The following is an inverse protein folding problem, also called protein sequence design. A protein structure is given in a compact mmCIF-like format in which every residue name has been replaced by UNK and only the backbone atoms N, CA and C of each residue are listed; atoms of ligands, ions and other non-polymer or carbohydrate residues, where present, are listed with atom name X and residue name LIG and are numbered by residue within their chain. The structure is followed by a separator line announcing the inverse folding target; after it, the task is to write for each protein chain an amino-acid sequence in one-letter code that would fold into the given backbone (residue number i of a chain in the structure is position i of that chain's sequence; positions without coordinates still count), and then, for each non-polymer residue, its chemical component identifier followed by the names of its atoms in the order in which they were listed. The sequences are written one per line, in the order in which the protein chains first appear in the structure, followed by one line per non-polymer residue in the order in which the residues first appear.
data_IF_175707329002
#
_entry.id   IF_175707329002
#
_cell.length_a   1.000
_cell.length_b   1.000
_cell.length_c   1.000
_cell.angle_alpha   90.00
_cell.angle_beta   90.00
_cell.angle_gamma   90.00
#
_symmetry.space_group_name_H-M   'P 1'
#
loop_
_entity.id
_entity.type
_entity.pdbx_description
1 polymer ?
#
# COMPACT_ATOMS: atom_id res chain seq x y z
N UNK A 1 7.70 0.94 -12.84
CA UNK A 1 8.92 2.47 -11.87
C UNK A 1 7.72 2.80 -11.50
N UNK A 2 6.84 2.48 -10.12
CA UNK A 2 5.82 3.39 -9.85
C UNK A 2 6.24 4.93 -9.24
N UNK A 3 6.06 6.11 -9.89
CA UNK A 3 6.59 7.05 -9.53
C UNK A 3 5.56 7.60 -8.72
N UNK A 4 5.75 7.50 -7.11
CA UNK A 4 4.88 8.41 -6.37
C UNK A 4 4.99 9.90 -6.51
N UNK A 5 5.05 10.68 -6.78
CA UNK A 5 5.27 12.06 -6.75
C UNK A 5 5.36 12.52 -5.05
N UNK A 6 6.37 13.85 -4.80
CA UNK A 6 6.47 13.82 -3.24
C UNK A 6 5.56 14.42 -3.18
N UNK A 7 4.63 15.00 -3.55
CA UNK A 7 3.09 15.44 -3.12
C UNK A 7 2.33 15.09 -2.27
N UNK A 8 1.98 13.49 -2.96
CA UNK A 8 1.28 12.58 -2.39
C UNK A 8 1.81 11.92 -1.23
N UNK A 9 3.19 11.96 -0.98
CA UNK A 9 4.47 11.22 -0.15
C UNK A 9 4.42 12.32 1.30
N UNK A 10 4.39 13.28 0.74
CA UNK A 10 3.84 14.90 2.27
C UNK A 10 2.25 14.82 1.90
N UNK A 11 1.49 14.67 1.41
CA UNK A 11 0.20 14.60 1.75
C UNK A 11 0.24 13.48 3.09
N UNK A 12 0.02 11.70 2.82
CA UNK A 12 0.20 10.85 3.08
C UNK A 12 0.54 10.64 4.51
N UNK A 13 1.92 11.46 5.11
CA UNK A 13 2.81 11.65 5.88
C UNK A 13 2.29 12.66 7.06
N UNK A 14 1.40 13.75 6.28
CA UNK A 14 0.72 14.67 7.27
C UNK A 14 -0.56 14.46 7.47
N UNK A 15 -1.44 13.58 6.91
CA UNK A 15 -2.86 13.26 7.11
C UNK A 15 -3.03 12.10 7.94
N UNK A 16 -1.07 11.37 8.38
CA UNK A 16 -0.96 10.16 9.41
C UNK A 16 -1.66 10.98 11.11
N UNK A 17 -2.40 9.89 11.61
CA UNK A 17 -3.01 10.40 13.48
C UNK A 17 -2.33 9.25 13.91
N UNK A 18 -1.59 8.07 13.20
CA UNK A 18 -0.81 7.11 14.09
C UNK A 18 0.86 7.86 14.10
N UNK A 19 1.27 7.11 15.54
CA UNK A 19 2.47 8.20 16.30
C UNK A 19 3.78 7.09 14.81
N UNK A 20 5.05 7.90 15.12
CA UNK A 20 5.90 7.43 13.73
C UNK A 20 6.55 6.09 14.86
N UNK A 21 6.22 5.99 16.35
CA UNK A 21 7.40 4.94 16.83
C UNK A 21 6.34 3.58 16.40
N UNK A 22 5.55 3.66 16.28
CA UNK A 22 4.59 2.24 15.64
C UNK A 22 5.14 1.72 14.32
N UNK A 23 5.84 2.42 13.29
CA UNK A 23 6.20 2.58 11.71
C UNK A 23 7.41 2.20 12.53
N UNK A 24 8.48 2.42 13.39
CA UNK A 24 9.67 1.94 13.28
C UNK A 24 9.36 0.72 14.62
N UNK A 25 8.89 0.21 14.65
CA UNK A 25 8.24 -0.71 15.44
C UNK A 25 8.34 -1.88 14.84
N UNK A 26 8.04 -1.65 12.95
CA UNK A 26 7.87 -2.32 12.23
C UNK A 26 8.63 -2.40 11.31
N UNK A 27 9.79 -1.51 11.31
CA UNK A 27 11.17 -1.28 10.51
C UNK A 27 11.01 -0.20 9.39
N UNK A 28 9.98 0.24 9.55
CA UNK A 28 9.21 1.03 8.87
C UNK A 28 9.51 2.58 9.12
N UNK A 29 10.22 3.38 8.11
CA UNK A 29 10.09 4.88 8.70
C UNK A 29 8.70 5.78 8.55
N UNK A 30 7.99 5.36 8.08
CA UNK A 30 6.84 6.28 7.78
C UNK A 30 5.18 5.58 7.31
N UNK A 31 4.77 6.33 6.88
CA UNK A 31 3.33 5.93 6.38
C UNK A 31 3.85 5.22 4.94
N UNK A 32 4.25 6.28 4.34
CA UNK A 32 4.13 6.09 2.66
C UNK A 32 5.36 4.27 2.86
N UNK A 33 6.34 4.24 3.79
CA UNK A 33 7.34 3.17 4.11
C UNK A 33 6.41 2.23 4.41
N UNK A 34 5.34 1.89 5.50
CA UNK A 34 4.36 0.83 5.66
C UNK A 34 3.96 0.53 3.84
N UNK A 35 3.31 1.39 3.38
CA UNK A 35 2.83 0.80 2.38
C UNK A 35 3.53 0.22 1.41
N UNK A 36 4.73 0.52 1.29
CA UNK A 36 5.63 0.57 0.02
C UNK A 36 5.99 -1.18 0.63
N UNK A 37 5.95 -1.24 2.05
CA UNK A 37 6.14 -2.72 2.45
C UNK A 37 5.42 -3.89 1.99
N UNK A 38 4.00 -2.91 2.09
CA UNK A 38 2.82 -4.13 1.72
C UNK A 38 2.76 -4.33 0.67
N UNK A 39 3.63 -3.17 -0.86
CA UNK A 39 3.59 -3.67 -2.21
C UNK A 39 4.95 -5.38 -2.10
N UNK A 40 5.95 -5.30 -1.05
CA UNK A 40 7.11 -6.00 -0.79
C UNK A 40 6.56 -6.89 -0.47
N UNK A 41 5.52 -7.45 0.69
CA UNK A 41 5.01 -8.85 1.32
C UNK A 41 3.65 -9.18 -0.02
N UNK A 42 2.54 -8.29 -0.50
CA UNK A 42 1.73 -9.10 -1.04
C UNK A 42 1.41 -8.53 -2.48
N UNK A 43 2.64 -7.83 -3.11
CA UNK A 43 2.54 -7.49 -3.90
C UNK A 43 1.28 -6.74 -4.98
N UNK A 44 0.77 -6.18 -3.94
CA UNK A 44 -0.13 -4.95 -4.46
C UNK A 44 0.61 -3.55 -4.44
N UNK A 45 0.07 -3.30 -5.64
CA UNK A 45 -0.01 -1.65 -6.10
C UNK A 45 0.05 -1.05 -4.92
N UNK A 46 1.51 0.26 -4.88
CA UNK A 46 0.76 1.28 -3.96
C UNK A 46 -0.03 2.07 -4.59
N UNK A 47 -0.06 2.30 -5.96
CA UNK A 47 -1.49 3.01 -5.68
C UNK A 47 -2.84 2.54 -5.81
N UNK A 48 -2.81 1.48 -5.50
CA UNK A 48 -3.73 0.40 -4.82
C UNK A 48 -3.73 0.74 -3.03
N UNK A 49 -3.27 0.70 -2.91
CA UNK A 49 -2.84 0.62 -1.53
C UNK A 49 -3.13 1.88 -0.70
N UNK A 50 -2.91 3.12 -1.31
CA UNK A 50 -2.92 4.37 -1.61
C UNK A 50 -4.47 4.72 -1.39
N UNK A 51 -5.35 4.12 -2.31
CA UNK A 51 -6.57 4.32 -2.47
C UNK A 51 -7.32 3.66 -1.77
N UNK A 52 -6.98 2.42 -1.30
CA UNK A 52 -7.08 1.25 -0.22
C UNK A 52 -7.49 2.46 1.08
N UNK A 53 -6.63 3.44 1.52
CA UNK A 53 -6.02 3.41 2.58
C UNK A 53 -7.05 5.08 2.98
N UNK A 54 -6.97 6.09 1.72
CA UNK A 54 -8.05 6.57 1.39
C UNK A 54 -9.44 6.73 1.51
N UNK A 55 -9.94 5.86 1.20
CA UNK A 55 -11.42 4.40 1.44
C UNK A 55 -11.45 4.43 2.97
N UNK A 56 -10.51 4.13 3.83
CA UNK A 56 -10.42 3.59 5.17
C UNK A 56 -10.68 4.82 5.93
N UNK A 57 -9.33 5.85 5.97
CA UNK A 57 -9.59 7.50 6.06
C UNK A 57 -8.39 7.28 7.23
N UNK A 58 -7.58 8.64 7.52
CA UNK A 58 -6.36 8.50 8.10
C UNK A 58 -6.24 7.91 9.11
N UNK A 59 -7.01 7.60 10.16
CA UNK A 59 -7.59 7.28 11.35
C UNK A 59 -7.31 5.67 11.40
N UNK A 60 -7.16 5.22 10.41
CA UNK A 60 -6.88 3.63 10.12
C UNK A 60 -5.88 2.92 10.83
N UNK A 61 -5.53 1.78 11.54
CA UNK A 61 -4.40 1.47 11.80
C UNK A 61 -3.74 0.11 11.17
N UNK A 62 -3.84 -0.07 10.01
CA UNK A 62 -3.67 -0.53 8.99
C UNK A 62 -4.13 -2.17 9.05
N UNK A 63 -4.74 -3.15 10.20
CA UNK A 63 -5.75 -3.79 10.12
C UNK A 63 -6.58 -4.40 9.15
N UNK A 64 -7.74 -3.48 9.21
CA UNK A 64 -8.82 -2.84 7.75
C UNK A 64 -8.34 -2.61 6.87
N UNK A 65 -6.73 -2.17 6.62
CA UNK A 65 -5.93 -2.21 4.68
C UNK A 65 -5.57 -3.51 4.37
N UNK A 66 -4.77 -4.23 5.51
CA UNK A 66 -4.37 -5.44 5.47
C UNK A 66 -5.35 -6.52 5.24
N UNK A 67 -6.47 -6.47 6.26
CA UNK A 67 -7.49 -7.21 5.39
C UNK A 67 -8.54 -7.53 4.59
N UNK A 68 -8.04 -6.10 4.21
CA UNK A 68 -9.55 -5.95 2.57
C UNK A 68 -7.94 -6.51 1.46
N UNK A 69 -6.91 -5.86 1.34
CA UNK A 69 -5.80 -6.69 0.45
C UNK A 69 -5.91 -8.12 0.50
N UNK A 70 -6.31 -8.68 1.74
CA UNK A 70 -5.70 -9.95 2.32
C UNK A 70 -6.87 -10.76 1.22
N UNK A 71 -8.32 -10.00 1.81
CA UNK A 71 -9.62 -10.99 1.19
C UNK A 71 -9.80 -10.32 -0.62
N UNK A 72 -8.89 -9.42 -0.95
CA UNK A 72 -8.54 -9.02 -2.40
C UNK A 72 -8.14 -9.89 -2.69
N UNK A 73 -7.25 -10.29 -2.26
CA UNK A 73 -6.53 -11.43 -2.88
C UNK A 73 -7.42 -12.83 -3.03
N UNK A 74 -7.36 -13.19 -1.64
CA UNK A 74 -8.49 -14.30 -2.08
C UNK A 74 -9.59 -14.65 -3.09
N UNK A 75 -10.16 -13.59 -3.15
CA UNK A 75 -11.18 -13.00 -4.42
C UNK A 75 -10.64 -13.06 -5.52
N UNK A 76 -9.28 -12.90 -5.65
CA UNK A 76 -8.98 -12.95 -7.23
C UNK A 76 -8.83 -11.03 -7.62
N UNK A 77 -9.11 -10.55 -7.13
CA UNK A 77 -8.85 -8.94 -7.24
C UNK A 77 -7.77 -8.45 -7.15
N UNK A 78 -6.55 -9.54 -7.50
CA UNK A 78 -5.02 -9.33 -7.78
C UNK A 78 -5.31 -8.52 -9.17
N UNK A 79 -5.90 -7.34 -9.39
CA UNK A 79 -5.82 -6.47 -10.34
C UNK A 79 -4.27 -6.21 -10.68
N UNK A 80 -3.81 -7.35 -11.89
CA UNK A 80 -2.59 -7.61 -11.90
C UNK A 80 -1.50 -6.31 -12.51
N UNK A 81 -0.83 -5.94 -11.89
CA UNK A 81 0.12 -4.92 -12.01
C UNK A 81 1.62 -5.75 -13.11
N UNK A 82 1.03 -7.12 -13.34
CA UNK A 82 1.88 -7.31 -14.22
C UNK A 82 1.16 -8.31 -15.57
N UNK A 83 0.92 -7.70 -16.67
CA UNK A 83 0.20 -8.29 -18.03
C UNK A 83 1.60 -7.93 -18.69
N UNK A 84 2.14 -7.49 -18.32
CA UNK A 84 3.43 -7.03 -19.30
C UNK A 84 4.68 -8.56 -19.74
N UNK A 85 5.01 -9.15 -18.98
CA UNK A 85 5.57 -10.29 -18.65
C UNK A 85 4.93 -11.67 -20.05
N UNK A 86 3.34 -11.67 -19.84
CA UNK A 86 2.83 -13.30 -20.56
C UNK A 86 2.33 -12.88 -21.74
N UNK A 87 2.98 -12.23 -22.57
CA UNK A 87 2.97 -11.98 -24.07
C UNK A 87 4.07 -12.33 -25.17
N UNK A 88 5.00 -12.89 -24.37
CA UNK A 88 6.28 -13.47 -24.77
C UNK A 88 5.98 -14.97 -24.85
N UNK A 89 5.23 -15.50 -24.71
CA UNK A 89 5.00 -17.65 -24.89
C UNK A 89 3.63 -17.23 -25.88
N UNK A 90 3.64 -17.13 -26.84
CA UNK A 90 2.69 -17.57 -27.73
C UNK A 90 3.37 -18.27 -29.00
#
# INVERSE_FOLDING_TARGET
MHSIDATTIERINAERTIDLARYLEEGVDDRIGHFLNLYHHYGVDVEITIMLADMLGPDEDFDGLITTIEDGFEDGIAMVADLSDREAQA
#
